data_IF_303185122479
#
_entry.id   IF_303185122479
#
_cell.length_a   1.000
_cell.length_b   1.000
_cell.length_c   1.000
_cell.angle_alpha   90.00
_cell.angle_beta   90.00
_cell.angle_gamma   90.00
#
_symmetry.space_group_name_H-M   'P 1'
#
loop_
_entity.id
_entity.type
_entity.pdbx_description
1 polymer ?
#
# COMPACT_ATOMS: atom_id res chain seq x y z
N UNK A 1 3.30 20.49 -6.98
CA UNK A 1 4.21 19.48 -7.43
C UNK A 1 3.45 18.56 -6.18
N UNK A 2 4.09 17.25 -6.72
CA UNK A 2 3.25 15.92 -5.40
C UNK A 2 4.48 15.94 -4.87
N UNK A 3 4.17 16.02 -2.64
CA UNK A 3 5.12 15.43 -2.40
C UNK A 3 5.08 14.08 -1.37
N UNK A 4 4.26 13.50 -1.49
CA UNK A 4 3.90 12.10 -0.59
C UNK A 4 2.42 11.11 -1.47
N UNK A 5 3.41 10.18 -1.78
CA UNK A 5 2.43 9.17 -1.99
C UNK A 5 1.35 8.33 -0.49
N UNK A 6 0.45 8.51 -0.87
CA UNK A 6 0.22 7.42 0.37
C UNK A 6 -0.96 6.56 -0.59
N UNK A 7 -0.88 5.24 0.51
CA UNK A 7 -1.75 3.59 0.01
C UNK A 7 -2.21 3.23 1.20
N UNK A 8 -3.59 3.62 1.16
CA UNK A 8 -4.57 2.84 2.25
C UNK A 8 -4.69 1.35 1.44
N UNK A 9 -4.70 0.92 2.62
CA UNK A 9 -5.49 -0.55 2.27
C UNK A 9 -6.92 -1.13 2.98
N UNK A 10 -7.56 -1.21 3.36
CA UNK A 10 -8.97 -2.09 3.51
C UNK A 10 -8.93 -3.27 3.92
N UNK A 11 -8.30 -4.26 4.88
CA UNK A 11 -7.99 -5.64 5.05
C UNK A 11 -9.39 -6.40 5.09
N UNK A 12 -9.60 -7.00 4.32
CA UNK A 12 -10.73 -8.26 4.70
C UNK A 12 -10.32 -10.31 4.77
N UNK A 13 -11.10 -11.06 5.09
CA UNK A 13 -11.11 -12.09 5.20
C UNK A 13 -10.22 -12.39 3.77
N UNK A 14 -11.23 -12.51 2.90
CA UNK A 14 -11.30 -12.46 1.26
C UNK A 14 -10.79 -11.62 0.41
N UNK A 15 -10.44 -10.40 0.63
CA UNK A 15 -9.81 -9.40 -0.27
C UNK A 15 -9.62 -8.07 0.41
N UNK A 16 -8.45 -7.71 -0.17
CA UNK A 16 -7.83 -6.52 0.07
C UNK A 16 -8.02 -5.48 -1.22
N UNK A 17 -8.46 -4.40 -0.29
CA UNK A 17 -9.07 -3.03 -1.16
C UNK A 17 -8.34 -2.22 -1.29
N UNK A 18 -7.08 -1.70 -2.16
CA UNK A 18 -6.19 -1.04 -2.19
C UNK A 18 -6.42 0.42 -2.80
N UNK A 19 -6.25 1.74 -2.41
CA UNK A 19 -5.98 2.86 -3.06
C UNK A 19 -4.37 3.72 -2.83
N UNK A 20 -4.52 4.17 -3.95
CA UNK A 20 -3.34 5.28 -4.06
C UNK A 20 -3.84 6.51 -4.10
N UNK A 21 -3.26 6.92 -3.11
CA UNK A 21 -3.81 9.00 -3.44
C UNK A 21 -2.17 9.39 -3.33
N UNK A 22 -2.23 10.80 -3.69
CA UNK A 22 -1.18 11.64 -3.78
C UNK A 22 -1.58 12.79 -3.32
N UNK A 23 -0.87 13.84 -2.91
CA UNK A 23 -0.50 14.96 -1.96
C UNK A 23 0.04 15.74 -2.58
N UNK A 24 -0.39 17.12 -2.65
CA UNK A 24 0.53 18.20 -3.44
C UNK A 24 0.72 19.32 -2.34
N UNK A 25 1.90 20.26 -2.42
CA UNK A 25 2.61 21.79 -1.93
C UNK A 25 0.69 22.25 -1.46
N UNK A 26 -0.01 22.17 -2.37
CA UNK A 26 -1.34 22.91 -2.07
C UNK A 26 -1.95 22.27 -0.99
N UNK A 27 -2.39 20.75 -0.17
CA UNK A 27 -2.73 20.17 0.70
C UNK A 27 -3.64 19.46 -0.29
N UNK A 28 -3.88 19.45 -1.84
CA UNK A 28 -4.63 19.06 -2.42
C UNK A 28 -4.60 17.41 -2.44
N UNK A 29 -5.40 16.57 -1.95
CA UNK A 29 -5.68 14.92 -2.29
C UNK A 29 -5.94 14.72 -3.33
N UNK A 30 -5.27 13.77 -4.12
CA UNK A 30 -6.21 13.09 -5.05
C UNK A 30 -5.75 12.13 -4.95
N UNK A 31 -6.94 10.65 -5.40
CA UNK A 31 -6.98 9.43 -5.49
C UNK A 31 -6.34 9.20 -7.01
N UNK A 32 -5.58 8.44 -7.00
CA UNK A 32 -4.53 8.51 -8.72
C UNK A 32 -4.90 6.71 -9.34
N UNK A 33 -5.08 5.87 -8.11
CA UNK A 33 -5.77 4.41 -8.78
C UNK A 33 -6.05 3.85 -7.42
N UNK A 34 -7.16 2.62 -7.78
CA UNK A 34 -7.63 2.07 -6.91
C UNK A 34 -7.92 0.40 -7.56
N UNK A 35 -7.76 -0.14 -6.78
CA UNK A 35 -7.71 -1.84 -7.05
C UNK A 35 -7.77 -2.78 -5.56
N UNK A 36 -8.91 -3.86 -5.94
CA UNK A 36 -8.99 -5.29 -5.14
C UNK A 36 -8.34 -6.02 -5.76
N UNK A 37 -7.56 -6.33 -4.20
CA UNK A 37 -6.55 -7.87 -4.64
C UNK A 37 -7.23 -8.98 -3.68
N UNK A 38 -6.97 -10.18 -3.94
CA UNK A 38 -7.07 -10.82 -2.80
C UNK A 38 -6.25 -11.00 -2.11
N UNK A 39 -7.10 -11.48 -0.93
CA UNK A 39 -6.48 -11.59 0.82
C UNK A 39 -5.30 -13.33 0.94
N UNK A 40 -4.81 -13.30 -0.56
CA UNK A 40 -4.21 -14.70 -0.66
C UNK A 40 -2.53 -14.15 -0.90
N UNK A 41 -1.27 -15.05 -0.68
CA UNK A 41 -0.06 -14.96 -0.65
C UNK A 41 -0.08 -14.37 -2.11
N UNK A 42 -0.37 -14.82 -3.10
CA UNK A 42 -0.63 -14.60 -4.49
C UNK A 42 -1.44 -13.06 -4.93
N UNK A 43 -2.27 -12.79 -4.24
CA UNK A 43 -2.85 -11.44 -4.34
C UNK A 43 -1.96 -10.15 -3.51
N UNK A 44 -1.07 -10.73 -2.37
CA UNK A 44 0.03 -10.13 -1.73
C UNK A 44 0.84 -9.39 -2.61
N UNK A 45 1.51 -10.60 -3.66
CA UNK A 45 2.53 -10.13 -4.61
C UNK A 45 1.95 -9.28 -5.60
N UNK A 46 0.67 -10.00 -6.01
CA UNK A 46 0.47 -8.82 -7.03
C UNK A 46 0.09 -7.53 -6.38
N UNK A 47 -0.38 -6.97 -5.22
CA UNK A 47 -0.63 -5.52 -4.53
C UNK A 47 0.87 -5.13 -4.79
N UNK A 48 1.95 -5.75 -4.03
CA UNK A 48 3.39 -5.37 -4.02
C UNK A 48 3.35 -4.99 -5.07
N UNK A 49 3.46 -5.57 -6.21
CA UNK A 49 3.81 -5.71 -7.47
C UNK A 49 2.85 -4.08 -8.23
N UNK A 50 1.96 -3.77 -7.63
CA UNK A 50 0.49 -2.69 -8.42
C UNK A 50 1.05 -1.56 -7.77
N UNK A 51 1.81 -1.35 -6.03
CA UNK A 51 2.15 -0.49 -5.64
C UNK A 51 3.53 0.16 -6.01
N UNK A 52 4.52 -0.61 -6.78
CA UNK A 52 5.87 -0.24 -7.09
C UNK A 52 5.56 0.25 -8.48
N UNK A 53 4.71 -0.64 -9.06
CA UNK A 53 4.49 -0.06 -10.41
C UNK A 53 3.92 1.53 -10.45
N UNK A 54 2.78 1.79 -9.81
CA UNK A 54 2.32 3.01 -9.34
C UNK A 54 3.35 4.41 -9.11
N UNK A 55 4.33 3.99 -8.29
CA UNK A 55 5.12 5.07 -7.44
C UNK A 55 6.10 5.36 -8.62
N UNK A 56 5.65 6.60 -9.40
CA UNK A 56 6.44 6.59 -10.22
C UNK A 56 7.37 7.77 -10.38
N UNK A 57 7.56 7.95 -8.55
CA UNK A 57 8.49 9.01 -8.53
C UNK A 57 9.26 8.47 -6.88
N UNK A 58 10.75 7.76 -7.75
CA UNK A 58 11.34 7.26 -5.93
C UNK A 58 11.64 7.90 -5.63
N UNK A 59 11.63 9.52 -5.35
CA UNK A 59 12.51 10.24 -5.11
C UNK A 59 11.59 10.97 -3.38
N UNK A 60 10.08 10.93 -4.12
CA UNK A 60 8.54 11.39 -3.51
C UNK A 60 8.08 10.11 -2.44
N UNK A 61 8.15 10.45 -1.31
CA UNK A 61 7.76 9.81 -0.05
C UNK A 61 6.73 8.52 0.07
N UNK A 62 6.60 7.27 -0.13
CA UNK A 62 5.43 6.56 -0.46
C UNK A 62 4.93 5.96 1.07
N UNK A 63 3.88 6.27 1.70
CA UNK A 63 3.67 5.37 2.84
C UNK A 63 2.32 4.80 2.80
N UNK A 64 2.32 3.37 3.22
CA UNK A 64 1.28 2.63 3.97
C UNK A 64 0.74 2.57 4.81
N UNK A 65 -0.88 2.95 4.65
CA UNK A 65 -1.49 3.06 5.51
C UNK A 65 -2.52 1.96 5.61
N UNK A 66 -2.56 0.87 7.11
CA UNK A 66 -3.34 -0.60 6.32
C UNK A 66 -4.30 -0.64 7.82
N UNK A 67 -5.95 -0.87 7.26
CA UNK A 67 -6.75 -1.24 8.35
C UNK A 67 -7.15 -2.10 7.97
N UNK A 68 -7.23 -2.84 9.20
CA UNK A 68 -7.70 -4.15 8.97
C UNK A 68 -8.70 -4.36 10.35
N UNK A 69 -9.50 -5.13 9.09
CA UNK A 69 -10.97 -5.68 9.95
C UNK A 69 -11.13 -7.08 10.79
N UNK A 70 -10.79 -6.91 11.75
CA UNK A 70 -10.53 -8.65 13.04
C UNK A 70 -9.18 -8.77 12.70
N UNK A 71 -8.95 -10.27 13.18
CA UNK A 71 -7.55 -10.63 13.19
C UNK A 71 -6.67 -11.38 11.80
N UNK A 72 -7.40 -10.82 10.94
CA UNK A 72 -6.74 -11.52 9.45
C UNK A 72 -5.58 -10.22 8.87
N UNK A 73 -5.17 -9.32 9.79
CA UNK A 73 -4.03 -8.85 9.02
C UNK A 73 -2.69 -8.83 9.71
N UNK A 74 -2.45 -10.53 10.49
CA UNK A 74 -1.26 -10.49 10.74
C UNK A 74 -0.59 -11.08 9.45
N UNK A 75 -1.17 -12.00 8.31
CA UNK A 75 -0.03 -12.34 7.37
C UNK A 75 0.29 -11.14 6.79
N UNK A 76 -0.49 -10.17 6.14
CA UNK A 76 -0.36 -8.90 5.58
C UNK A 76 1.21 -7.99 6.39
N UNK A 77 0.83 -7.84 7.62
CA UNK A 77 1.50 -7.28 8.58
C UNK A 77 3.04 -8.10 8.75
N UNK A 78 3.32 -9.38 8.94
CA UNK A 78 4.32 -10.09 8.66
C UNK A 78 5.30 -9.55 7.06
N UNK A 79 4.24 -9.71 6.08
CA UNK A 79 4.69 -9.62 5.09
C UNK A 79 5.50 -8.13 4.80
N UNK A 80 4.77 -6.87 5.01
CA UNK A 80 5.60 -5.79 5.18
C UNK A 80 6.72 -5.57 6.34
N UNK A 81 6.47 -6.08 7.32
CA UNK A 81 7.55 -6.17 8.23
C UNK A 81 8.85 -6.79 7.65
N UNK A 82 8.53 -8.10 7.48
CA UNK A 82 9.93 -8.57 6.71
C UNK A 82 10.61 -8.45 5.61
N UNK A 83 9.86 -7.26 4.64
CA UNK A 83 10.68 -6.19 3.30
C UNK A 83 11.13 -5.33 4.36
N UNK A 84 10.45 -4.49 5.34
CA UNK A 84 11.26 -3.61 5.42
C UNK A 84 12.97 -3.80 6.17
N UNK A 85 12.56 -4.99 7.11
CA UNK A 85 14.04 -5.77 7.93
C UNK A 85 15.26 -5.96 7.04
N UNK A 86 14.97 -6.36 5.30
CA UNK A 86 16.01 -6.54 4.95
C UNK A 86 16.84 -5.48 4.21
N UNK A 87 15.95 -4.31 4.59
CA UNK A 87 17.05 -2.95 4.20
C UNK A 87 17.13 -1.59 5.20
N UNK A 88 17.52 -2.70 6.32
CA UNK A 88 18.43 -2.17 7.27
C UNK A 88 19.44 -2.60 7.26
N UNK A 89 20.81 -1.77 7.12
CA UNK A 89 22.43 -2.34 8.26
C UNK A 89 22.31 -2.60 9.32
#
# INVERSE_FOLDING_TARGET
MIIKYSVGLDVSAADIKACISVIDIEQRVKVQFSKTHSNTKKGLLELYNWIIKSHKSPEIPLVVCMEATGVYHENSAYFFIRKRVKEFP
#
